data_IF_410176857013
#
_entry.id   IF_410176857013
#
_cell.length_a   1.000
_cell.length_b   1.000
_cell.length_c   1.000
_cell.angle_alpha   90.00
_cell.angle_beta   90.00
_cell.angle_gamma   90.00
#
_symmetry.space_group_name_H-M   'P 1'
#
loop_
_entity.id
_entity.type
_entity.pdbx_description
1 polymer ?
#
# COMPACT_ATOMS: atom_id res chain seq x y z
N UNK A 1 2.55 -16.78 -15.87
CA UNK A 1 0.83 -16.31 -15.50
C UNK A 1 0.59 -16.29 -14.21
N UNK A 2 -0.55 -17.29 -14.16
CA UNK A 2 -0.56 -17.84 -12.57
C UNK A 2 0.33 -18.00 -11.31
N UNK A 3 1.29 -18.36 -11.81
CA UNK A 3 2.36 -18.69 -10.95
C UNK A 3 3.09 -17.15 -10.28
N UNK A 4 3.17 -16.37 -11.11
CA UNK A 4 3.59 -15.11 -11.19
C UNK A 4 2.56 -14.02 -10.24
N UNK A 5 0.93 -14.40 -10.56
CA UNK A 5 0.07 -13.73 -10.34
C UNK A 5 0.03 -14.09 -8.31
N UNK A 6 0.47 -15.31 -8.15
CA UNK A 6 0.23 -15.43 -7.03
C UNK A 6 1.61 -14.59 -6.03
N UNK A 7 2.88 -14.89 -6.54
CA UNK A 7 4.12 -14.19 -6.27
C UNK A 7 3.63 -13.32 -5.71
N UNK A 8 3.39 -12.26 -6.33
CA UNK A 8 2.85 -11.03 -6.57
C UNK A 8 1.86 -10.45 -5.96
N UNK A 9 0.57 -11.28 -5.49
CA UNK A 9 -0.26 -11.40 -4.33
C UNK A 9 0.47 -11.08 -2.75
N UNK A 10 1.14 -12.73 -2.70
CA UNK A 10 1.88 -12.63 -1.61
C UNK A 10 2.78 -11.14 -1.26
N UNK A 11 3.51 -10.77 -2.00
CA UNK A 11 5.03 -10.05 -2.09
C UNK A 11 3.75 -8.62 -1.80
N UNK A 12 2.61 -8.14 -2.11
CA UNK A 12 1.56 -7.24 -1.69
C UNK A 12 1.10 -7.61 -0.48
N UNK A 13 0.88 -8.52 -0.17
CA UNK A 13 0.39 -8.86 1.45
C UNK A 13 1.63 -9.01 2.62
N UNK A 14 2.60 -9.32 2.21
CA UNK A 14 3.89 -9.27 2.66
C UNK A 14 3.93 -7.71 2.74
N UNK A 15 3.87 -6.70 1.99
CA UNK A 15 4.67 -5.29 1.88
C UNK A 15 3.19 -4.84 3.05
N UNK A 16 2.08 -5.31 2.52
CA UNK A 16 1.16 -4.49 3.61
C UNK A 16 1.32 -4.80 5.09
N UNK A 17 1.44 -5.86 5.38
CA UNK A 17 1.89 -6.81 6.82
C UNK A 17 3.25 -5.70 7.71
N UNK A 18 4.10 -5.63 6.36
CA UNK A 18 5.24 -4.56 7.15
C UNK A 18 4.93 -3.93 6.94
N UNK A 19 4.22 -3.04 6.77
CA UNK A 19 4.01 -1.69 6.75
C UNK A 19 2.93 -1.69 7.93
N UNK A 20 2.11 -2.27 8.48
CA UNK A 20 1.56 -2.59 9.53
C UNK A 20 1.98 -2.76 10.70
N UNK A 21 3.43 -3.11 10.78
CA UNK A 21 4.06 -3.35 11.89
C UNK A 21 5.25 -2.07 11.94
N UNK A 22 5.73 -1.59 10.78
CA UNK A 22 6.44 -0.39 10.51
C UNK A 22 5.67 1.03 11.10
N UNK A 23 4.41 1.22 11.08
CA UNK A 23 3.13 2.01 11.05
C UNK A 23 3.62 2.40 12.82
N UNK A 24 3.69 1.48 13.90
CA UNK A 24 3.72 1.31 14.81
C UNK A 24 5.29 1.89 15.20
N UNK A 25 6.24 2.00 14.68
CA UNK A 25 7.69 2.86 14.95
C UNK A 25 7.83 4.31 14.61
N UNK A 26 6.73 4.54 13.94
CA UNK A 26 6.47 5.97 13.87
C UNK A 26 5.20 7.09 14.30
N UNK A 27 4.08 5.58 14.87
CA UNK A 27 3.09 6.31 15.65
C UNK A 27 3.45 6.78 17.25
N UNK A 28 3.23 7.70 17.33
CA UNK A 28 3.70 8.73 18.81
C UNK A 28 3.11 7.86 19.92
N UNK A 29 2.90 6.59 19.58
CA UNK A 29 1.86 5.75 20.61
C UNK A 29 2.51 5.40 22.26
N UNK A 30 1.62 6.26 22.93
CA UNK A 30 1.20 4.95 24.45
C UNK A 30 0.98 3.44 24.37
N UNK A 31 1.35 3.01 22.81
CA UNK A 31 1.20 1.54 22.95
C UNK A 31 2.60 1.17 23.80
N UNK A 32 3.48 1.72 23.07
CA UNK A 32 4.90 0.75 23.47
C UNK A 32 5.22 2.11 24.04
N UNK A 33 4.46 1.95 25.61
CA UNK A 33 5.47 3.27 26.75
C UNK A 33 6.87 3.08 27.13
N UNK A 34 7.65 2.01 26.01
CA UNK A 34 9.10 2.18 26.32
C UNK A 34 10.03 2.25 25.33
N UNK A 35 9.24 2.24 24.12
CA UNK A 35 9.87 3.09 23.02
C UNK A 35 10.10 4.40 23.06
N UNK A 36 10.83 4.89 23.94
CA UNK A 36 11.08 6.52 23.71
C UNK A 36 11.67 7.04 22.34
N UNK A 37 10.83 7.60 21.86
CA UNK A 37 11.25 8.20 20.51
C UNK A 37 13.01 7.89 19.97
N UNK A 38 13.60 7.33 19.53
CA UNK A 38 14.45 7.46 18.73
C UNK A 38 15.00 7.61 17.39
N UNK A 39 15.51 8.62 17.04
CA UNK A 39 14.85 9.31 15.57
C UNK A 39 16.04 8.23 14.53
N UNK A 40 16.89 7.52 14.56
CA UNK A 40 17.13 6.70 14.12
C UNK A 40 16.53 5.15 13.43
N UNK A 41 15.54 4.95 14.52
CA UNK A 41 14.46 3.88 14.49
C UNK A 41 13.02 4.34 13.48
N UNK A 42 13.03 5.58 13.64
CA UNK A 42 11.83 6.67 13.04
C UNK A 42 12.55 6.92 11.49
N UNK A 43 13.75 7.61 11.18
CA UNK A 43 14.41 7.39 10.03
C UNK A 43 13.81 5.66 9.59
N UNK A 44 14.38 4.50 9.72
CA UNK A 44 14.94 3.40 9.30
C UNK A 44 13.44 2.85 9.12
N UNK A 45 12.52 2.92 9.96
CA UNK A 45 10.59 2.50 10.03
C UNK A 45 9.81 3.47 8.42
N UNK A 46 11.00 5.11 8.52
CA UNK A 46 10.34 5.40 6.93
C UNK A 46 10.73 5.03 6.09
N UNK A 47 12.16 4.76 5.97
CA UNK A 47 12.67 4.18 5.17
C UNK A 47 12.45 2.94 4.78
N UNK A 48 12.04 1.95 5.39
CA UNK A 48 11.31 0.60 4.91
C UNK A 48 9.87 0.87 4.30
N UNK A 49 8.84 1.89 5.32
CA UNK A 49 7.98 1.72 4.96
C UNK A 49 7.75 2.87 3.51
N UNK A 50 8.58 3.54 2.96
CA UNK A 50 9.19 3.62 1.31
C UNK A 50 8.80 2.94 0.22
N UNK A 51 9.87 1.79 1.01
CA UNK A 51 10.40 0.62 -0.15
C UNK A 51 8.73 -0.43 -0.14
N UNK A 52 8.89 -0.48 0.83
CA UNK A 52 6.85 -1.55 1.11
C UNK A 52 5.85 -1.10 0.68
N UNK A 53 5.80 0.50 0.54
CA UNK A 53 4.75 1.06 0.07
C UNK A 53 5.01 1.34 -1.48
N UNK A 54 6.40 0.97 -2.18
CA UNK A 54 6.49 0.72 -4.07
C UNK A 54 5.53 -0.23 -4.70
N UNK A 55 6.04 -1.35 -3.09
CA UNK A 55 5.23 -2.19 -4.04
C UNK A 55 3.80 -2.41 -4.06
N UNK A 56 3.37 -1.81 -2.96
CA UNK A 56 1.67 -1.72 -2.66
C UNK A 56 0.96 -0.98 -3.87
N UNK A 57 1.91 0.07 -4.28
CA UNK A 57 1.55 1.00 -5.39
C UNK A 57 1.10 0.00 -7.10
N UNK A 58 2.34 -0.35 -6.88
CA UNK A 58 2.64 -0.85 -8.52
C UNK A 58 1.97 -3.05 -8.38
N UNK A 59 2.41 -3.74 -7.26
CA UNK A 59 1.76 -5.04 -8.10
C UNK A 59 -0.03 -5.00 -7.84
N UNK A 60 -0.74 -3.95 -7.04
CA UNK A 60 -2.00 -4.68 -6.98
C UNK A 60 -2.54 -4.09 -8.45
N UNK A 61 -1.81 -2.66 -8.80
CA UNK A 61 -2.32 -2.12 -10.21
C UNK A 61 -2.23 -3.21 -11.56
N UNK A 62 -1.28 -3.78 -12.03
CA UNK A 62 -1.16 -4.59 -12.04
C UNK A 62 -1.88 -5.59 -12.64
N UNK A 63 -1.92 -6.57 -11.12
CA UNK A 63 -2.89 -7.30 -11.13
C UNK A 63 -4.23 -7.00 -11.96
N UNK A 64 -4.82 -5.91 -11.19
CA UNK A 64 -6.10 -5.55 -11.24
C UNK A 64 -6.00 -5.40 -13.11
N UNK A 65 -5.18 -4.67 -13.91
CA UNK A 65 -5.18 -4.84 -15.11
C UNK A 65 -5.66 -6.02 -15.70
N UNK A 66 -4.24 -7.41 -15.65
CA UNK A 66 -3.81 -8.43 -16.03
C UNK A 66 -5.52 -9.61 -16.07
N UNK A 67 -6.17 -8.67 -14.69
CA UNK A 67 -7.78 -9.93 -14.29
C UNK A 67 -8.74 -9.47 -15.41
N UNK A 68 -8.36 -7.60 -15.34
CA UNK A 68 -9.82 -7.40 -15.92
C UNK A 68 -9.76 -8.18 -17.90
N UNK A 69 -8.56 -7.82 -18.21
CA UNK A 69 -7.88 -8.35 -19.35
C UNK A 69 -8.34 -9.85 -19.57
N UNK A 70 -8.34 -10.77 -18.92
CA UNK A 70 -8.65 -11.81 -18.92
C UNK A 70 -10.52 -12.11 -18.73
N UNK A 71 -10.65 -11.20 -18.23
CA UNK A 71 -12.37 -11.26 -18.07
C UNK A 71 -13.44 -10.38 -19.66
N UNK A 72 -12.20 -9.55 -20.05
CA UNK A 72 -12.68 -8.87 -21.38
C UNK A 72 -11.75 -8.62 -22.82
N UNK A 73 -12.19 -9.17 -23.96
CA UNK A 73 -11.51 -8.99 -25.20
C UNK A 73 -11.42 -7.47 -25.68
N UNK A 74 -12.25 -6.59 -24.74
CA UNK A 74 -12.06 -4.95 -25.07
C UNK A 74 -10.50 -4.68 -25.07
N UNK A 75 -10.37 -3.62 -26.28
CA UNK A 75 -9.05 -3.06 -26.37
C UNK A 75 -8.53 -2.63 -25.15
N UNK A 76 -7.39 -2.84 -24.79
CA UNK A 76 -6.29 -3.37 -23.98
C UNK A 76 -6.02 -1.45 -23.19
N UNK A 77 -6.40 -0.65 -23.79
CA UNK A 77 -5.87 0.71 -23.45
C UNK A 77 -7.45 1.20 -22.80
N UNK A 78 -8.29 1.00 -22.88
CA UNK A 78 -9.78 1.22 -22.02
C UNK A 78 -9.73 0.53 -20.83
N UNK A 79 -9.62 -0.18 -20.42
CA UNK A 79 -9.51 -1.48 -19.08
C UNK A 79 -8.28 -0.88 -18.62
N UNK A 80 -7.12 -0.32 -18.99
CA UNK A 80 -5.75 0.51 -18.29
C UNK A 80 -5.87 1.98 -17.75
N UNK A 81 -7.26 2.51 -18.58
CA UNK A 81 -7.63 3.59 -18.13
C UNK A 81 -8.55 3.65 -16.91
N UNK A 82 -9.19 2.46 -16.73
CA UNK A 82 -10.24 2.45 -16.06
C UNK A 82 -9.88 2.11 -14.80
N UNK A 83 -9.02 1.07 -14.84
CA UNK A 83 -7.66 0.41 -13.50
C UNK A 83 -7.11 1.39 -13.07
N UNK A 84 -6.21 2.07 -13.49
CA UNK A 84 -5.87 3.25 -12.92
C UNK A 84 -6.62 4.53 -12.57
N UNK A 85 -7.70 4.71 -13.43
CA UNK A 85 -8.67 5.85 -12.04
C UNK A 85 -9.22 5.71 -11.16
N UNK A 86 -9.74 4.00 -11.34
CA UNK A 86 -10.26 3.53 -10.03
C UNK A 86 -9.30 3.41 -8.55
N UNK A 87 -7.59 2.92 -9.41
CA UNK A 87 -6.68 2.75 -8.18
C UNK A 87 -6.54 4.57 -7.75
N UNK A 88 -6.44 5.01 -8.06
CA UNK A 88 -6.07 6.34 -8.10
C UNK A 88 -6.90 7.21 -7.16
N UNK A 89 -8.22 6.41 -7.37
CA UNK A 89 -9.64 7.14 -6.69
C UNK A 89 -9.36 6.43 -5.21
N UNK A 90 -9.47 5.74 -4.88
CA UNK A 90 -9.14 4.85 -3.60
C UNK A 90 -7.74 5.16 -2.83
N UNK A 91 -6.49 5.83 -3.46
CA UNK A 91 -5.58 6.49 -3.20
C UNK A 91 -5.63 7.32 -2.57
N UNK A 92 -6.33 8.50 -3.27
CA UNK A 92 -6.84 9.57 -3.15
C UNK A 92 -7.88 9.73 -2.05
N UNK A 93 -8.81 8.94 -1.90
CA UNK A 93 -9.57 8.85 -0.76
C UNK A 93 -8.51 8.39 0.82
N UNK A 94 -7.59 7.70 0.16
CA UNK A 94 -6.54 7.08 1.47
C UNK A 94 -5.74 8.17 1.83
N UNK A 95 -5.34 9.22 1.02
CA UNK A 95 -4.76 10.14 1.50
C UNK A 95 -5.60 11.65 2.03
N UNK A 96 -7.11 11.29 1.62
CA UNK A 96 -7.84 12.02 2.40
C UNK A 96 -7.81 11.69 4.05
N UNK A 97 -9.09 10.92 4.06
CA UNK A 97 -9.11 9.98 5.16
C UNK A 97 -8.11 10.07 6.36
N UNK A 98 -6.85 9.05 5.56
CA UNK A 98 -5.52 9.34 6.56
C UNK A 98 -5.32 10.72 7.79
N UNK A 99 -5.23 11.44 7.25
CA UNK A 99 -5.16 12.47 8.04
C UNK A 99 -6.67 12.91 9.18
N UNK A 100 -7.66 12.68 8.64
CA UNK A 100 -8.75 12.94 9.26
C UNK A 100 -8.92 11.84 10.05
N UNK A 101 -8.54 10.04 10.26
CA UNK A 101 -8.46 9.82 11.19
C UNK A 101 -7.47 10.14 11.76
N UNK A 102 -6.27 10.18 11.79
CA UNK A 102 -5.04 10.83 11.85
C UNK A 102 -4.95 11.40 13.74
N UNK A 103 -6.20 12.28 12.77
CA UNK A 103 -6.26 13.82 13.71
C UNK A 103 -7.48 13.21 14.88
N UNK A 104 -8.29 12.30 14.52
CA UNK A 104 -9.24 12.00 15.72
C UNK A 104 -8.47 11.04 16.57
N UNK A 105 -7.63 10.36 16.15
CA UNK A 105 -7.03 9.17 17.10
C UNK A 105 -5.87 9.61 18.03
N UNK A 106 -4.82 10.48 17.51
CA UNK A 106 -3.50 10.98 17.86
C UNK A 106 -3.47 12.57 17.95
#
# INVERSE_FOLDING_TARGET
MYLDYFSNMRVAMLSCFLLGVLTMFYSSSYILWFLTPNMLVLAMALLLAGIANSHLMITPMEEMIEGAKDLNDSESEGINDMCSGLFNMFFALGEIFGPMIGNLVF
#
